data_IF_280374562852
#
_entry.id   IF_280374562852
#
_cell.length_a   1.000
_cell.length_b   1.000
_cell.length_c   1.000
_cell.angle_alpha   90.00
_cell.angle_beta   90.00
_cell.angle_gamma   90.00
#
_symmetry.space_group_name_H-M   'P 1'
#
loop_
_entity.id
_entity.type
_entity.pdbx_description
1 polymer ?
#
# COMPACT_ATOMS: atom_id res chain seq x y z
N UNK A 1 15.71 -12.74 13.05
CA UNK A 1 14.65 -11.37 12.26
C UNK A 1 13.12 -12.29 12.32
N UNK A 2 12.17 -11.89 13.28
CA UNK A 2 10.73 -12.66 13.44
C UNK A 2 9.66 -12.68 12.44
N UNK A 3 9.56 -13.47 11.75
CA UNK A 3 8.60 -13.10 10.96
C UNK A 3 7.61 -12.89 10.88
N UNK A 4 6.41 -11.89 10.56
CA UNK A 4 5.47 -10.82 11.06
C UNK A 4 4.54 -12.45 10.53
N UNK A 5 3.68 -12.62 11.78
CA UNK A 5 2.11 -13.45 11.82
C UNK A 5 1.40 -12.87 9.92
N UNK A 6 1.17 -13.85 9.53
CA UNK A 6 0.09 -14.24 8.12
C UNK A 6 -1.24 -13.79 9.08
N UNK A 7 -2.08 -12.81 8.73
CA UNK A 7 -3.15 -12.73 9.00
C UNK A 7 -4.26 -13.76 8.77
N UNK A 8 -4.86 -14.65 9.62
CA UNK A 8 -6.39 -15.20 9.71
C UNK A 8 -7.27 -14.59 8.46
N UNK A 9 -7.77 -15.83 7.65
CA UNK A 9 -8.84 -15.54 6.36
C UNK A 9 -9.95 -14.69 7.43
N UNK A 10 -10.38 -14.98 8.38
CA UNK A 10 -11.40 -14.44 9.30
C UNK A 10 -10.97 -12.77 9.56
N UNK A 11 -9.46 -12.35 10.05
CA UNK A 11 -9.41 -11.13 10.46
C UNK A 11 -8.94 -10.82 9.07
N UNK A 12 -8.95 -11.14 8.10
CA UNK A 12 -8.82 -10.17 6.62
C UNK A 12 -10.27 -9.89 6.28
N UNK A 13 -11.03 -10.99 6.10
CA UNK A 13 -12.91 -10.31 5.95
C UNK A 13 -13.10 -10.02 6.78
N UNK A 14 -12.87 -9.62 8.08
CA UNK A 14 -13.65 -8.64 9.02
C UNK A 14 -13.01 -7.21 8.59
N UNK A 15 -11.82 -7.16 8.56
CA UNK A 15 -11.49 -5.85 7.22
C UNK A 15 -12.02 -5.16 6.65
N UNK A 16 -12.15 -6.28 5.55
CA UNK A 16 -12.94 -6.02 4.51
C UNK A 16 -14.17 -5.60 4.39
N UNK A 17 -14.63 -6.25 5.55
CA UNK A 17 -16.26 -5.57 6.02
C UNK A 17 -16.04 -4.65 6.61
N UNK A 18 -15.14 -4.13 7.39
CA UNK A 18 -15.10 -2.66 8.08
C UNK A 18 -15.11 -1.79 6.78
N UNK A 19 -14.32 -2.19 5.78
CA UNK A 19 -13.88 -0.91 4.91
C UNK A 19 -15.02 -0.98 3.84
N UNK A 20 -16.12 -2.15 3.62
CA UNK A 20 -17.49 -1.99 3.27
C UNK A 20 -17.96 -1.27 4.17
N UNK A 21 -18.02 -1.28 5.29
CA UNK A 21 -19.30 -0.26 6.09
C UNK A 21 -19.00 0.61 6.10
N UNK A 22 -17.85 1.62 5.82
CA UNK A 22 -16.94 3.03 5.73
C UNK A 22 -17.78 3.27 4.82
N UNK A 23 -17.86 2.76 3.72
CA UNK A 23 -18.90 3.46 2.75
C UNK A 23 -18.20 4.34 1.30
N UNK A 24 -16.85 3.61 1.41
CA UNK A 24 -15.94 3.84 0.10
C UNK A 24 -16.03 2.82 -0.65
N UNK A 25 -17.72 3.53 -1.78
CA UNK A 25 -18.08 2.73 -3.03
C UNK A 25 -16.58 3.24 -3.76
N UNK A 26 -16.91 2.23 -4.81
CA UNK A 26 -15.57 2.94 -5.92
C UNK A 26 -16.02 3.82 -6.96
N UNK A 27 -17.20 4.06 -6.36
CA UNK A 27 -18.05 5.65 -7.10
C UNK A 27 -18.64 6.58 -6.26
N UNK A 28 -17.75 6.72 -5.32
CA UNK A 28 -18.03 7.54 -4.90
C UNK A 28 -18.21 9.22 -5.18
N UNK A 29 -18.91 9.85 -5.36
CA UNK A 29 -19.08 10.99 -5.73
C UNK A 29 -17.86 12.27 -5.39
N UNK A 30 -17.92 12.13 -3.76
CA UNK A 30 -17.18 13.09 -3.30
C UNK A 30 -15.58 13.03 -3.35
N UNK A 31 -15.31 11.03 -3.97
CA UNK A 31 -13.63 10.93 -4.20
C UNK A 31 -13.40 11.41 -5.51
N UNK A 32 -14.63 11.18 -6.13
CA UNK A 32 -14.83 11.31 -8.02
C UNK A 32 -14.38 13.07 -7.81
N UNK A 33 -14.81 13.95 -7.12
CA UNK A 33 -14.70 15.22 -6.62
C UNK A 33 -13.70 16.13 -6.45
N UNK A 34 -12.66 14.95 -5.32
CA UNK A 34 -11.37 15.13 -5.00
C UNK A 34 -10.64 14.84 -5.85
N UNK A 35 -11.05 13.73 -6.80
CA UNK A 35 -9.80 13.69 -7.87
C UNK A 35 -9.67 14.43 -9.13
N UNK A 36 -10.96 15.41 -9.11
CA UNK A 36 -10.58 16.39 -10.34
C UNK A 36 -10.56 17.51 -9.74
N UNK A 37 -10.59 17.97 -8.42
CA UNK A 37 -10.60 19.64 -7.77
C UNK A 37 -9.62 19.21 -6.79
N UNK A 38 -9.38 18.18 -6.02
CA UNK A 38 -8.05 18.66 -5.18
C UNK A 38 -6.60 18.22 -5.68
N UNK A 39 -5.88 18.78 -5.99
CA UNK A 39 -4.65 19.19 -6.70
C UNK A 39 -3.84 18.05 -5.72
N UNK A 40 -3.08 17.16 -6.38
CA UNK A 40 -2.45 16.46 -5.00
C UNK A 40 -1.07 16.84 -4.30
N UNK A 41 -1.19 17.18 -3.13
CA UNK A 41 -0.16 17.52 -2.35
C UNK A 41 0.88 17.83 -2.82
N UNK A 42 2.02 18.57 -2.77
CA UNK A 42 2.82 18.45 -3.44
C UNK A 42 4.40 17.31 -2.50
N UNK A 43 5.21 16.95 -3.66
CA UNK A 43 5.77 15.74 -3.05
C UNK A 43 6.89 16.28 -2.25
N UNK A 44 6.96 16.18 -1.20
CA UNK A 44 7.88 16.41 -0.17
C UNK A 44 9.61 15.96 -0.56
N UNK A 45 10.17 17.00 -0.76
CA UNK A 45 11.59 16.51 -0.84
C UNK A 45 12.00 15.30 0.36
N UNK A 46 13.11 14.08 0.09
CA UNK A 46 13.44 12.86 0.90
C UNK A 46 14.21 14.18 1.74
N UNK A 47 13.51 14.17 3.12
CA UNK A 47 14.15 15.00 4.11
C UNK A 47 16.00 14.26 4.01
N UNK A 48 16.43 13.26 3.81
CA UNK A 48 17.81 12.84 3.48
C UNK A 48 17.91 12.06 2.03
N UNK A 49 19.36 12.22 1.73
CA UNK A 49 19.22 11.15 0.34
C UNK A 49 19.18 9.73 0.62
N UNK A 50 19.42 9.24 1.72
CA UNK A 50 19.30 7.96 2.18
C UNK A 50 17.37 7.52 2.58
N UNK A 51 16.80 7.98 2.66
CA UNK A 51 15.36 8.01 2.34
C UNK A 51 14.30 8.32 1.15
N UNK A 52 14.98 8.45 0.15
CA UNK A 52 14.66 8.63 -1.43
C UNK A 52 14.04 7.04 -1.66
N UNK A 53 12.40 7.57 -2.09
CA UNK A 53 11.79 6.11 -1.76
C UNK A 53 12.23 5.64 -3.32
N UNK A 54 12.83 5.83 -4.45
CA UNK A 54 13.48 5.53 -5.64
C UNK A 54 14.54 4.56 -5.44
N UNK A 55 15.39 5.21 -4.09
CA UNK A 55 16.65 3.85 -3.85
C UNK A 55 16.19 2.80 -3.05
N UNK A 56 15.28 3.15 -2.11
CA UNK A 56 14.44 1.98 -1.82
C UNK A 56 13.94 0.90 -2.65
N UNK A 57 13.18 1.27 -3.80
CA UNK A 57 12.93 0.38 -4.73
C UNK A 57 13.50 -0.26 -4.97
N UNK A 58 14.85 0.16 -5.81
CA UNK A 58 15.56 -1.01 -6.39
C UNK A 58 16.85 -1.36 -5.24
N UNK A 59 16.46 -1.17 -3.89
CA UNK A 59 17.66 -1.73 -2.78
C UNK A 59 16.33 -3.13 -2.28
N UNK A 60 15.48 -2.97 -2.77
CA UNK A 60 15.00 -4.50 -2.72
C UNK A 60 15.43 -5.77 -3.44
N UNK A 61 16.44 -6.64 -2.61
CA UNK A 61 17.15 -7.78 -3.60
C UNK A 61 15.98 -8.61 -3.84
N UNK A 62 16.31 -9.01 -5.30
CA UNK A 62 14.99 -10.02 -5.80
C UNK A 62 15.30 -11.08 -5.33
N UNK A 63 14.94 -11.49 -3.84
CA UNK A 63 14.92 -12.55 -3.37
C UNK A 63 13.28 -13.21 -2.93
N UNK A 64 13.06 -12.68 -3.75
CA UNK A 64 11.57 -13.91 -4.04
C UNK A 64 11.73 -14.87 -5.37
N UNK A 65 12.36 -15.30 -6.10
CA UNK A 65 12.24 -16.12 -7.51
C UNK A 65 13.37 -17.06 -7.22
N UNK A 66 13.35 -18.19 -6.22
CA UNK A 66 14.49 -19.27 -5.68
C UNK A 66 13.48 -20.01 -5.03
N UNK A 67 12.15 -20.81 -5.51
CA UNK A 67 11.57 -21.90 -4.98
C UNK A 67 10.93 -22.90 -6.30
N UNK A 68 11.53 -23.04 -7.52
CA UNK A 68 11.11 -24.20 -8.15
C UNK A 68 12.61 -24.55 -8.77
N UNK A 69 13.28 -25.30 -7.75
CA UNK A 69 14.45 -26.29 -8.89
C UNK A 69 14.39 -27.32 -7.93
N UNK A 70 13.35 -28.50 -7.59
CA UNK A 70 13.54 -29.82 -7.51
C UNK A 70 12.27 -30.76 -8.19
#
# INVERSE_FOLDING_TARGET
MAQKPHLSRQTVEKMRRREASVGLESDDDAAQWLDRNDSPPPTNAPKSLGKNKLLHQWAQPAALNRRDES
#
